data_IF_071938237946
#
_entry.id   IF_071938237946
#
_cell.length_a   1.000
_cell.length_b   1.000
_cell.length_c   1.000
_cell.angle_alpha   90.00
_cell.angle_beta   90.00
_cell.angle_gamma   90.00
#
_symmetry.space_group_name_H-M   'P 1'
#
loop_
_entity.id
_entity.type
_entity.pdbx_description
1 polymer ?
#
# COMPACT_ATOMS: atom_id res chain seq x y z
N UNK A 1 6.50 -8.06 -21.88
CA UNK A 1 5.02 -7.97 -21.36
C UNK A 1 4.93 -7.15 -20.76
N UNK A 2 3.77 -6.55 -20.33
CA UNK A 2 3.20 -5.74 -19.70
C UNK A 2 2.85 -6.32 -18.24
N UNK A 3 3.58 -5.36 -17.39
CA UNK A 3 3.58 -5.46 -15.84
C UNK A 3 2.92 -4.26 -15.16
N UNK A 4 1.78 -4.97 -13.99
CA UNK A 4 0.61 -4.17 -13.67
C UNK A 4 0.64 -3.90 -12.08
N UNK A 5 1.52 -3.27 -11.19
CA UNK A 5 2.27 -3.18 -10.00
C UNK A 5 0.75 -3.69 -9.19
N UNK A 6 -0.03 -2.75 -9.41
CA UNK A 6 -1.32 -3.06 -8.61
C UNK A 6 -1.43 -4.52 -8.37
N UNK A 7 -1.68 -5.37 -9.77
CA UNK A 7 -1.69 -6.98 -9.44
C UNK A 7 -0.91 -7.35 -8.91
N UNK A 8 0.45 -7.30 -9.42
CA UNK A 8 1.67 -8.41 -8.57
C UNK A 8 1.68 -8.20 -6.88
N UNK A 9 1.37 -6.60 -6.88
CA UNK A 9 1.21 -6.56 -5.23
C UNK A 9 -0.12 -7.53 -4.30
N UNK A 10 -1.65 -7.26 -5.31
CA UNK A 10 -2.40 -7.96 -4.59
C UNK A 10 -2.15 -9.17 -4.69
N UNK A 11 -1.26 -9.93 -5.66
CA UNK A 11 -1.11 -11.13 -5.87
C UNK A 11 0.11 -11.81 -4.74
N UNK A 12 1.35 -10.75 -4.62
CA UNK A 12 2.15 -10.98 -3.56
C UNK A 12 1.11 -11.46 -2.28
N UNK A 13 0.64 -10.38 -1.57
CA UNK A 13 0.08 -10.04 -0.40
C UNK A 13 -1.33 -11.57 0.01
N UNK A 14 -2.02 -12.07 -1.29
CA UNK A 14 -2.66 -12.98 -1.57
C UNK A 14 -1.67 -14.46 -0.95
N UNK A 15 -0.78 -14.67 -1.77
CA UNK A 15 0.27 -15.85 -1.51
C UNK A 15 1.27 -14.97 -0.14
N UNK A 16 0.53 -14.59 0.85
CA UNK A 16 1.28 -13.95 1.64
C UNK A 16 2.90 -13.74 1.77
N UNK A 17 3.18 -12.87 0.79
CA UNK A 17 4.41 -11.97 0.45
C UNK A 17 3.96 -10.80 0.79
N UNK A 18 4.85 -9.50 1.30
CA UNK A 18 5.11 -8.18 1.48
C UNK A 18 4.31 -7.71 0.17
N UNK A 19 3.83 -6.60 -0.27
CA UNK A 19 3.94 -5.20 -0.96
C UNK A 19 4.90 -4.54 -0.99
N UNK A 20 5.23 -4.52 -2.34
CA UNK A 20 6.37 -3.20 -2.31
C UNK A 20 6.27 -1.93 -2.40
N UNK A 21 4.85 -1.32 -1.97
CA UNK A 21 4.42 -0.11 -2.12
C UNK A 21 3.73 0.33 -1.00
N UNK A 22 2.97 1.75 -0.68
CA UNK A 22 1.92 2.11 0.38
C UNK A 22 0.85 2.23 -0.74
N UNK A 23 -0.06 1.03 -1.44
CA UNK A 23 -0.98 1.10 -1.74
C UNK A 23 -1.72 0.04 -1.04
N UNK A 24 -1.32 -1.23 -1.12
CA UNK A 24 -2.07 -2.43 -0.42
C UNK A 24 -1.16 -3.03 0.92
N UNK A 25 -1.94 -3.69 1.55
CA UNK A 25 -1.16 -4.54 2.59
C UNK A 25 -0.98 -3.46 3.97
N UNK A 26 -0.57 -4.21 5.00
CA UNK A 26 -0.33 -3.35 6.65
C UNK A 26 0.95 -3.11 6.64
N UNK A 27 1.74 -3.46 5.80
CA UNK A 27 3.24 -3.46 5.97
C UNK A 27 3.34 -1.87 5.97
N UNK A 28 4.60 -1.35 7.47
CA UNK A 28 4.86 0.27 7.42
C UNK A 28 5.66 0.45 6.04
N UNK A 29 4.84 1.45 5.46
CA UNK A 29 5.96 2.58 4.43
C UNK A 29 6.82 3.31 5.04
N UNK A 30 7.96 3.11 4.97
CA UNK A 30 8.82 4.30 5.54
C UNK A 30 9.52 4.86 4.23
N UNK A 31 9.13 6.01 4.09
CA UNK A 31 9.55 7.23 3.34
C UNK A 31 8.98 8.32 3.60
N UNK A 32 9.83 9.15 3.20
CA UNK A 32 10.08 10.64 3.36
C UNK A 32 10.25 11.39 1.73
N UNK A 33 9.65 12.73 1.58
CA UNK A 33 9.99 13.23 0.12
C UNK A 33 11.20 14.52 0.39
N UNK A 34 12.08 14.79 0.12
CA UNK A 34 12.74 15.94 0.03
C UNK A 34 12.09 16.87 -0.99
N UNK A 35 11.78 17.91 -0.90
CA UNK A 35 11.52 19.10 -2.11
C UNK A 35 12.86 19.40 -2.14
N UNK A 36 12.34 20.77 -3.20
CA UNK A 36 13.87 21.64 -3.94
C UNK A 36 14.18 21.98 -3.11
N UNK A 37 13.84 22.71 -1.69
CA UNK A 37 14.24 23.77 -1.09
C UNK A 37 14.78 22.71 0.25
N UNK A 38 14.90 21.66 0.14
CA UNK A 38 15.24 21.18 1.03
C UNK A 38 14.40 19.91 1.89
N UNK A 39 13.15 21.04 2.39
CA UNK A 39 11.93 20.36 3.29
C UNK A 39 12.28 19.09 2.95
N UNK A 40 11.77 18.39 4.03
CA UNK A 40 11.41 17.23 4.50
C UNK A 40 10.23 17.23 4.82
N UNK A 41 9.65 15.95 3.53
CA UNK A 41 7.62 15.93 3.85
C UNK A 41 7.51 14.65 3.95
N UNK A 42 6.19 14.23 4.73
CA UNK A 42 5.34 13.16 3.97
C UNK A 42 5.53 12.55 3.09
N UNK A 43 4.89 11.59 2.58
CA UNK A 43 4.69 11.11 1.18
C UNK A 43 3.89 12.33 0.56
N UNK A 44 4.01 12.53 -0.91
CA UNK A 44 3.32 13.49 -1.26
C UNK A 44 1.89 13.25 -1.77
N UNK A 45 2.12 11.58 -1.39
CA UNK A 45 0.26 11.37 -2.06
C UNK A 45 -0.74 12.15 -1.16
N UNK A 46 0.03 12.30 0.25
CA UNK A 46 -0.53 13.05 1.44
C UNK A 46 -1.10 14.70 0.88
N UNK A 47 -0.47 15.27 -0.33
CA UNK A 47 -1.20 16.85 -0.70
C UNK A 47 -2.17 16.59 -1.25
N UNK A 48 -3.22 15.41 -1.51
CA UNK A 48 -4.51 15.49 -2.01
C UNK A 48 -5.50 15.56 -0.56
N UNK A 49 -4.68 15.71 -0.13
CA UNK A 49 -5.95 15.43 1.47
C UNK A 49 -6.41 16.87 1.81
N UNK A 50 -5.33 17.77 2.13
CA UNK A 50 -5.81 18.52 2.04
C UNK A 50 -4.62 19.63 2.35
N UNK A 51 -4.26 21.03 2.35
CA UNK A 51 -3.60 21.91 2.28
C UNK A 51 -2.36 21.97 3.31
N UNK A 52 -0.90 21.56 3.47
CA UNK A 52 0.25 21.49 3.92
C UNK A 52 -0.43 20.03 4.76
N UNK A 53 -0.57 19.19 4.34
CA UNK A 53 -0.73 17.70 4.52
C UNK A 53 0.50 16.93 4.65
N UNK A 54 0.91 17.09 3.88
CA UNK A 54 2.40 16.57 4.02
C UNK A 54 3.97 17.15 5.01
N UNK A 55 3.27 18.65 4.93
CA UNK A 55 4.56 19.35 5.54
C UNK A 55 4.81 18.48 7.27
N UNK A 56 6.24 18.52 7.72
CA UNK A 56 6.44 18.30 8.48
C UNK A 56 7.59 19.09 9.55
N UNK A 57 7.66 20.74 8.76
CA UNK A 57 8.28 21.67 9.18
C UNK A 57 9.92 21.24 9.62
N UNK A 58 10.64 20.54 9.22
CA UNK A 58 11.67 19.91 9.10
C UNK A 58 12.51 19.67 7.66
N UNK A 59 14.11 19.76 7.78
CA UNK A 59 14.44 20.14 6.49
C UNK A 59 15.70 19.56 6.87
N UNK A 60 16.65 19.39 5.18
CA UNK A 60 17.63 18.75 5.25
C UNK A 60 18.95 19.23 5.61
N UNK A 61 19.10 20.44 6.14
CA UNK A 61 20.33 21.36 6.57
C UNK A 61 20.11 20.92 8.24
N UNK A 62 19.28 20.78 8.61
CA UNK A 62 18.96 21.08 10.39
C UNK A 62 18.66 19.83 10.77
N UNK A 63 18.15 18.89 10.28
CA UNK A 63 17.35 18.13 10.86
C UNK A 63 17.71 16.48 9.77
N UNK A 64 17.89 15.44 11.19
CA UNK A 64 18.16 14.28 10.18
C UNK A 64 16.61 13.57 10.46
N UNK A 65 16.72 12.82 9.40
CA UNK A 65 16.06 11.46 9.13
C UNK A 65 15.41 10.66 10.20
N UNK A 66 16.13 10.38 11.21
CA UNK A 66 15.83 9.83 12.77
C UNK A 66 14.85 10.82 12.88
N UNK A 67 14.82 12.26 13.25
CA UNK A 67 13.76 12.92 13.74
C UNK A 67 12.38 13.53 12.99
N UNK A 68 12.88 12.79 11.43
CA UNK A 68 11.49 12.90 10.59
C UNK A 68 10.76 11.51 10.89
N UNK A 69 11.24 9.92 11.08
CA UNK A 69 10.84 8.95 11.58
C UNK A 69 10.35 9.17 12.51
N UNK A 70 10.42 10.52 13.93
CA UNK A 70 9.71 10.56 15.05
C UNK A 70 8.71 11.12 14.55
N UNK A 71 8.67 12.11 14.08
CA UNK A 71 7.51 12.93 13.75
C UNK A 71 5.86 12.25 13.54
N UNK A 72 5.54 13.10 14.40
CA UNK A 72 3.42 12.40 14.72
C UNK A 72 2.84 11.76 13.63
N UNK A 73 3.01 12.74 12.05
CA UNK A 73 2.62 12.29 11.01
C UNK A 73 2.64 10.96 10.17
N UNK A 74 4.11 11.06 10.24
CA UNK A 74 5.08 9.53 9.51
C UNK A 74 4.72 8.65 10.95
N UNK A 75 4.79 8.68 11.89
CA UNK A 75 4.36 7.79 13.19
C UNK A 75 2.89 6.91 13.28
N UNK A 76 2.14 8.47 12.54
CA UNK A 76 0.22 7.70 12.50
C UNK A 76 0.51 6.41 11.42
N UNK A 77 1.49 6.51 10.45
CA UNK A 77 1.45 5.84 9.18
C UNK A 77 1.90 4.46 9.29
N UNK A 78 2.81 4.29 10.58
CA UNK A 78 3.25 3.20 10.51
C UNK A 78 2.57 2.01 11.70
N UNK A 79 1.60 2.61 12.34
CA UNK A 79 0.91 2.51 13.47
C UNK A 79 -0.08 1.21 13.12
N UNK A 80 -0.27 1.07 11.43
CA UNK A 80 -0.79 -0.40 11.25
C UNK A 80 -2.31 -0.86 11.16
N UNK A 81 -2.78 -2.03 11.76
CA UNK A 81 -3.95 -1.78 11.80
C UNK A 81 -4.88 -1.21 13.22
N UNK A 82 -4.28 -0.71 13.91
CA UNK A 82 -4.61 0.31 15.28
C UNK A 82 -5.20 1.61 15.11
N UNK A 83 -4.35 2.19 13.82
CA UNK A 83 -4.91 3.22 13.12
C UNK A 83 -6.22 3.46 12.47
N UNK A 84 -6.91 2.28 12.08
CA UNK A 84 -8.18 1.72 11.22
C UNK A 84 -9.46 2.03 12.03
N UNK A 85 -9.89 2.30 11.08
CA UNK A 85 -11.62 2.28 11.19
C UNK A 85 -12.08 1.04 11.67
N UNK A 86 -13.22 1.35 12.68
CA UNK A 86 -13.80 0.08 13.53
C UNK A 86 -14.16 -1.46 12.29
N UNK A 87 -14.48 -0.78 11.29
CA UNK A 87 -14.77 -1.40 10.41
C UNK A 87 -13.86 -2.23 9.23
N UNK A 88 -12.36 -1.63 9.07
CA UNK A 88 -11.71 -1.73 8.27
C UNK A 88 -10.98 -3.21 9.31
N UNK A 89 -11.28 -2.75 10.49
CA UNK A 89 -10.49 -3.95 11.86
C UNK A 89 -11.09 -4.93 11.49
N UNK A 90 -12.60 -4.93 11.58
CA UNK A 90 -13.38 -6.28 11.04
C UNK A 90 -13.61 -6.87 9.89
N UNK A 91 -12.62 -6.26 8.67
CA UNK A 91 -12.50 -6.67 7.79
C UNK A 91 -12.14 -7.73 7.14
N UNK A 92 -12.67 -8.85 6.55
CA UNK A 92 -12.00 -9.92 6.60
C UNK A 92 -10.47 -9.73 5.07
N UNK A 93 -10.56 -9.06 4.61
CA UNK A 93 -9.62 -8.53 3.61
C UNK A 93 -8.56 -7.73 3.68
N UNK A 94 -8.63 -7.48 5.43
CA UNK A 94 -7.92 -6.32 6.29
C UNK A 94 -6.31 -6.36 5.80
N UNK A 95 -5.69 -7.87 5.67
CA UNK A 95 -4.57 -8.41 5.62
C UNK A 95 -4.19 -7.98 4.41
N UNK A 96 -4.82 -7.98 3.09
CA UNK A 96 -4.42 -7.31 1.53
C UNK A 96 -5.33 -5.88 1.09
N UNK A 97 -5.85 -5.03 1.93
CA UNK A 97 -6.24 -4.32 1.95
C UNK A 97 -5.54 -2.97 2.35
N UNK A 98 -5.34 -3.19 3.36
CA UNK A 98 -4.61 -2.22 4.50
C UNK A 98 -5.43 -1.42 4.84
N UNK A 99 -6.40 -1.17 4.45
CA UNK A 99 -7.83 0.08 4.85
C UNK A 99 -7.64 0.74 3.92
N UNK A 100 -6.68 0.32 2.42
CA UNK A 100 -6.80 1.15 1.35
C UNK A 100 -5.75 2.70 1.59
N UNK A 101 -4.82 3.41 0.63
CA UNK A 101 -3.87 4.07 0.77
C UNK A 101 -4.02 5.33 1.94
N UNK A 102 -3.57 5.92 2.99
CA UNK A 102 -3.89 6.75 3.80
C UNK A 102 -4.39 8.10 3.40
N UNK A 103 -3.97 8.92 2.42
CA UNK A 103 -4.64 9.67 1.80
C UNK A 103 -5.94 9.89 1.49
N UNK A 104 -6.79 8.68 0.83
CA UNK A 104 -8.13 8.57 0.30
C UNK A 104 -8.91 7.97 1.67
N UNK A 105 -8.17 8.04 3.16
CA UNK A 105 -9.10 7.85 4.33
C UNK A 105 -9.41 9.36 4.83
N UNK A 106 -8.81 10.26 4.55
CA UNK A 106 -8.98 11.72 5.01
C UNK A 106 -10.21 12.37 5.26
N UNK A 107 -10.79 12.37 5.85
CA UNK A 107 -12.24 13.46 5.73
C UNK A 107 -12.19 14.48 6.50
N UNK A 108 -12.01 15.72 6.44
CA UNK A 108 -12.63 17.35 6.58
C UNK A 108 -12.64 17.27 8.04
N UNK A 109 -12.26 17.68 9.50
CA UNK A 109 -12.94 17.38 10.86
C UNK A 109 -12.40 16.11 11.36
N UNK A 110 -12.47 15.57 10.88
CA UNK A 110 -12.20 13.64 11.17
C UNK A 110 -10.88 12.92 11.35
N UNK A 111 -10.30 13.49 10.27
CA UNK A 111 -9.00 12.88 10.29
C UNK A 111 -9.05 11.65 9.13
N UNK A 112 -7.97 10.69 9.83
CA UNK A 112 -7.61 9.78 8.73
C UNK A 112 -7.96 7.99 9.12
N UNK A 113 -8.70 8.50 9.76
CA UNK A 113 -9.25 7.06 11.03
C UNK A 113 -10.63 6.43 10.08
N UNK A 114 -10.72 6.80 9.13
CA UNK A 114 -12.05 6.25 8.17
C UNK A 114 -11.79 4.89 7.13
N UNK A 115 -12.34 4.38 6.55
CA UNK A 115 -12.32 3.78 5.10
C UNK A 115 -11.85 4.78 4.05
N UNK A 116 -11.13 4.16 3.82
CA UNK A 116 -10.70 4.24 1.79
C UNK A 116 -11.59 4.55 1.36
N UNK A 117 -11.63 5.88 0.46
CA UNK A 117 -13.24 6.28 -0.42
C UNK A 117 -13.26 5.10 -1.51
N UNK A 118 -12.26 4.33 -1.51
CA UNK A 118 -12.53 3.27 -2.91
C UNK A 118 -12.59 1.80 -2.49
N UNK A 119 -13.26 1.71 -0.67
CA UNK A 119 -13.04 0.86 -0.03
C UNK A 119 -14.07 -0.51 -0.92
N UNK A 120 -15.28 -0.61 -1.38
CA UNK A 120 -15.81 -1.23 -2.27
C UNK A 120 -15.16 -1.51 -3.60
N UNK A 121 -14.53 -1.00 -4.37
CA UNK A 121 -13.70 -1.14 -5.03
C UNK A 121 -12.43 -1.99 -5.13
N UNK A 122 -11.98 -1.44 -3.98
CA UNK A 122 -10.87 -2.51 -3.29
C UNK A 122 -11.43 -3.98 -3.20
N UNK A 123 -11.90 -3.75 -2.41
CA UNK A 123 -12.97 -5.49 -2.08
C UNK A 123 -13.23 -6.37 -3.63
N UNK A 124 -13.72 -5.27 -4.40
CA UNK A 124 -14.42 -6.05 -5.86
C UNK A 124 -12.93 -6.52 -6.62
N UNK A 125 -12.17 -5.70 -7.02
CA UNK A 125 -10.52 -6.17 -7.49
C UNK A 125 -9.93 -7.00 -6.52
N UNK A 126 -10.16 -7.14 -4.89
CA UNK A 126 -9.04 -8.10 -4.60
C UNK A 126 -9.85 -9.56 -4.80
N UNK A 127 -10.77 -9.91 -4.34
CA UNK A 127 -11.64 -11.23 -5.20
C UNK A 127 -11.81 -11.14 -6.19
N UNK A 128 -11.39 -10.30 -7.16
CA UNK A 128 -11.35 -10.65 -8.53
C UNK A 128 -10.47 -11.65 -9.01
N UNK A 129 -8.76 -10.81 -8.32
CA UNK A 129 -7.56 -11.49 -8.56
C UNK A 129 -7.34 -12.68 -7.91
N UNK A 130 -7.98 -13.20 -6.75
CA UNK A 130 -8.29 -14.16 -5.94
C UNK A 130 -8.89 -14.98 -6.61
N UNK A 131 -9.98 -15.24 -7.44
CA UNK A 131 -10.62 -16.13 -8.17
C UNK A 131 -9.70 -16.40 -9.05
N UNK A 132 -9.25 -15.66 -10.02
CA UNK A 132 -8.06 -15.55 -11.34
C UNK A 132 -6.93 -16.49 -10.45
N UNK A 133 -6.08 -16.17 -9.36
CA UNK A 133 -5.03 -16.67 -9.24
C UNK A 133 -5.13 -18.15 -8.74
N UNK A 134 -6.59 -18.14 -8.03
CA UNK A 134 -7.08 -19.87 -7.81
C UNK A 134 -7.43 -20.69 -9.13
N UNK A 135 -7.79 -20.10 -10.21
CA UNK A 135 -7.69 -20.76 -11.64
C UNK A 135 -6.83 -21.09 -12.01
N UNK A 136 -5.69 -19.86 -11.86
CA UNK A 136 -4.54 -20.33 -12.29
C UNK A 136 -3.71 -21.86 -11.87
N UNK A 137 -3.98 -21.61 -10.51
CA UNK A 137 -3.58 -22.69 -9.48
C UNK A 137 -3.89 -24.18 -9.90
N UNK A 138 -5.16 -23.80 -10.07
CA UNK A 138 -6.47 -25.03 -10.24
C UNK A 138 -5.07 -25.97 -11.62
N UNK A 139 -4.57 -25.30 -12.64
CA UNK A 139 -4.59 -25.15 -14.32
C UNK A 139 -5.78 -25.01 -15.15
N UNK A 140 -5.69 -24.33 -16.09
CA UNK A 140 -6.87 -24.16 -17.01
C UNK A 140 -7.47 -25.87 -17.43
N UNK A 141 -8.29 -26.25 -17.55
CA UNK A 141 -8.83 -27.41 -18.29
C UNK A 141 -8.19 -27.02 -19.41
N UNK A 142 -7.28 -28.01 -19.70
CA UNK A 142 -6.84 -27.67 -21.66
C UNK A 142 -5.37 -27.10 -21.98
N UNK A 143 -4.81 -26.24 -20.95
CA UNK A 143 -3.56 -25.88 -21.23
C UNK A 143 -2.30 -26.66 -21.62
N UNK A 144 -1.70 -26.45 -22.16
CA UNK A 144 -0.20 -27.94 -22.04
C UNK A 144 0.80 -27.12 -21.42
N UNK A 145 1.12 -28.18 -20.51
CA UNK A 145 2.13 -27.95 -19.62
C UNK A 145 3.16 -27.46 -20.52
N UNK A 146 4.00 -25.69 -20.53
CA UNK A 146 5.40 -25.62 -21.22
C UNK A 146 6.12 -26.54 -21.26
N UNK A 147 6.87 -26.89 -22.34
CA UNK A 147 7.93 -27.71 -22.10
C UNK A 147 9.27 -27.66 -21.49
N UNK A 148 9.67 -28.09 -21.03
CA UNK A 148 11.03 -27.86 -20.16
C UNK A 148 12.08 -27.07 -21.17
N UNK A 149 12.47 -26.40 -20.77
CA UNK A 149 13.31 -25.52 -21.70
C UNK A 149 14.99 -26.01 -21.71
N UNK A 150 14.96 -26.22 -22.88
CA UNK A 150 16.62 -27.49 -23.43
C UNK A 150 17.65 -26.53 -22.94
N UNK A 151 18.22 -26.99 -22.05
CA UNK A 151 20.14 -26.04 -22.25
C UNK A 151 19.96 -25.27 -21.11
N UNK A 152 20.13 -25.64 -19.92
CA UNK A 152 21.12 -24.92 -18.56
C UNK A 152 22.07 -25.93 -18.18
N UNK A 153 23.04 -26.16 -19.46
CA UNK A 153 23.98 -26.89 -19.09
C UNK A 153 25.30 -26.44 -18.73
N UNK A 154 25.68 -26.62 -16.90
CA UNK A 154 26.69 -26.02 -16.54
C UNK A 154 27.72 -24.72 -16.76
#
# INVERSE_FOLDING_TARGET
TTRIRLFEECLALLLGRPAATESLGLDPFTAVVVETDGAIEQVDSLKSAYEGAAATGLDVFAHSFDTALAHPGVRARQAGAAALAAECRACPLLTVCGGGHYAHRYRAGDGFAHPSVYCADLKKFIRHVAVALDRAARGAPGEPRPAPVPGASR
#
